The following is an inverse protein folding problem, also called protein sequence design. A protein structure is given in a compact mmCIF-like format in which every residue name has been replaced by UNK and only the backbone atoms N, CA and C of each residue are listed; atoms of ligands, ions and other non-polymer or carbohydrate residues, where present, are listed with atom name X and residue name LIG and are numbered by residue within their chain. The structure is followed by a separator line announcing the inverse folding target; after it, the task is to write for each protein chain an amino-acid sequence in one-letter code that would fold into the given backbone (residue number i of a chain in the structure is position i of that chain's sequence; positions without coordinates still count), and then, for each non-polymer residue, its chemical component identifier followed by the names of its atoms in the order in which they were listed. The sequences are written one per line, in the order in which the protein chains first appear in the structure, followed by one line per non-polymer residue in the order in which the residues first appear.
data_IF_542470786364
#
_entry.id   IF_542470786364
#
_cell.length_a   1.000
_cell.length_b   1.000
_cell.length_c   1.000
_cell.angle_alpha   90.00
_cell.angle_beta   90.00
_cell.angle_gamma   90.00
#
_symmetry.space_group_name_H-M   'P 1'
#
loop_
_entity.id
_entity.type
_entity.pdbx_description
1 polymer ?
#
# COMPACT_ATOMS: atom_id res chain seq x y z
N UNK A 1 -18.00 17.08 -10.06
CA UNK A 1 -17.09 16.52 -8.89
C UNK A 1 -18.00 15.24 -9.31
N UNK A 2 -16.44 13.98 -9.55
CA UNK A 2 -17.05 13.35 -10.01
C UNK A 2 -17.01 12.03 -8.60
N UNK A 3 -18.25 11.64 -8.91
CA UNK A 3 -18.47 10.27 -7.29
C UNK A 3 -17.72 9.83 -7.27
N UNK A 4 -17.08 9.58 -5.86
CA UNK A 4 -16.29 8.29 -5.20
C UNK A 4 -15.85 6.82 -5.68
N UNK A 5 -17.51 6.55 -6.12
CA UNK A 5 -17.92 5.32 -6.55
C UNK A 5 -18.02 5.17 -7.84
N UNK A 6 -17.28 5.81 -8.46
CA UNK A 6 -17.50 5.45 -10.12
C UNK A 6 -16.96 4.14 -10.65
N UNK A 7 -17.26 3.15 -11.25
CA UNK A 7 -16.74 2.12 -11.38
C UNK A 7 -15.44 2.23 -12.01
N UNK A 8 -15.02 3.41 -12.19
CA UNK A 8 -13.53 3.76 -13.40
C UNK A 8 -12.51 3.75 -11.88
N UNK A 9 -13.22 4.56 -10.54
CA UNK A 9 -12.49 4.95 -9.51
C UNK A 9 -12.37 3.38 -8.79
N UNK A 10 -13.01 2.74 -8.44
CA UNK A 10 -13.37 1.52 -7.65
C UNK A 10 -12.09 0.27 -8.85
N UNK A 11 -12.26 0.37 -9.49
CA UNK A 11 -11.55 -0.24 -10.55
C UNK A 11 -9.80 0.04 -10.96
N UNK A 12 -9.60 1.27 -10.57
CA UNK A 12 -8.43 1.68 -10.13
C UNK A 12 -7.24 0.73 -8.93
N UNK A 13 -8.40 1.63 -7.99
CA UNK A 13 -8.10 0.94 -6.93
C UNK A 13 -7.67 -0.31 -6.60
N UNK A 14 -8.78 -1.08 -7.06
CA UNK A 14 -8.18 -2.92 -7.28
C UNK A 14 -7.02 -3.07 -8.00
N UNK A 15 -6.75 -2.64 -9.36
CA UNK A 15 -5.71 -2.70 -9.99
C UNK A 15 -4.53 -2.82 -9.28
N UNK A 16 -4.38 -1.32 -8.33
CA UNK A 16 -3.64 -0.80 -7.41
C UNK A 16 -3.16 -1.74 -6.37
N UNK A 17 -4.22 -2.42 -6.30
CA UNK A 17 -3.88 -3.56 -4.90
C UNK A 17 -3.35 -4.81 -5.01
N UNK A 18 -4.05 -4.74 -6.21
CA UNK A 18 -3.04 -6.09 -7.00
C UNK A 18 -1.87 -5.82 -7.39
N UNK A 19 -1.74 -4.93 -7.89
CA UNK A 19 0.30 -4.51 -8.20
C UNK A 19 1.21 -4.40 -6.65
N UNK A 20 0.24 -3.86 -5.88
CA UNK A 20 0.80 -3.95 -4.45
C UNK A 20 1.09 -5.04 -4.10
N UNK A 21 -0.10 -6.28 -4.17
CA UNK A 21 0.26 -6.99 -3.57
C UNK A 21 1.17 -8.24 -4.30
N UNK A 22 1.52 -7.92 -5.84
CA UNK A 22 2.50 -8.61 -6.41
C UNK A 22 4.46 -8.07 -6.41
N UNK A 23 4.19 -6.69 -5.82
CA UNK A 23 4.91 -6.32 -5.25
C UNK A 23 5.65 -7.05 -3.69
N UNK A 24 4.84 -6.94 -3.04
CA UNK A 24 5.25 -7.89 -1.55
C UNK A 24 5.57 -9.38 -2.36
N UNK A 25 4.76 -9.86 -2.75
CA UNK A 25 4.98 -11.00 -3.11
C UNK A 25 5.93 -11.76 -3.43
N UNK A 26 6.51 -10.81 -4.70
CA UNK A 26 7.73 -10.88 -5.02
C UNK A 26 8.93 -10.37 -4.38
N UNK A 27 8.76 -9.89 -3.29
CA UNK A 27 9.44 -9.17 -2.29
C UNK A 27 10.49 -8.25 -3.22
N UNK A 28 9.65 -7.25 -3.92
CA UNK A 28 10.42 -6.78 -5.24
C UNK A 28 11.14 -4.96 -4.17
N UNK A 29 11.83 -4.88 -3.42
CA UNK A 29 12.27 -4.41 -2.72
C UNK A 29 12.23 -2.90 -3.51
N UNK A 30 12.49 -2.77 -4.82
CA UNK A 30 12.60 -1.23 -6.08
C UNK A 30 11.29 -0.69 -5.74
N UNK A 31 10.46 -1.83 -5.48
CA UNK A 31 8.86 -0.61 -5.82
C UNK A 31 8.27 -0.65 -4.58
N UNK A 32 9.04 -0.70 -3.22
CA UNK A 32 8.28 -1.02 -1.88
C UNK A 32 8.34 0.29 -1.42
N UNK A 33 9.17 1.62 -1.96
CA UNK A 33 8.20 3.20 -2.00
C UNK A 33 6.92 3.04 -2.03
N UNK A 34 6.77 3.09 -3.25
CA UNK A 34 5.00 2.84 -4.38
C UNK A 34 4.35 2.32 -3.47
N UNK A 35 4.22 1.02 -2.94
CA UNK A 35 3.77 0.08 -1.89
C UNK A 35 3.12 0.96 -0.78
N UNK A 36 4.53 1.58 -0.39
CA UNK A 36 4.34 2.71 1.45
C UNK A 36 3.01 3.51 0.90
N UNK A 37 3.72 4.65 -0.21
CA UNK A 37 3.09 5.46 -0.60
C UNK A 37 1.38 5.32 -0.51
N UNK A 38 0.66 4.53 -1.67
CA UNK A 38 -0.61 3.71 -1.55
C UNK A 38 -0.96 3.55 -0.32
N UNK A 39 -0.21 2.58 0.51
CA UNK A 39 -0.60 2.10 1.82
C UNK A 39 -1.09 3.79 2.51
N UNK A 40 -0.14 4.08 2.81
CA UNK A 40 -0.45 5.74 3.12
C UNK A 40 -1.38 6.79 2.69
N UNK A 41 -1.68 6.69 1.46
CA UNK A 41 -3.20 7.48 1.03
C UNK A 41 -4.05 7.10 0.83
N UNK A 42 -4.16 5.55 0.99
CA UNK A 42 -5.78 4.96 1.15
C UNK A 42 -6.25 5.00 2.77
N UNK A 43 -5.08 4.78 3.87
CA UNK A 43 -5.47 5.00 4.83
C UNK A 43 -5.73 6.02 5.15
N UNK A 44 -4.95 7.20 4.72
CA UNK A 44 -5.51 8.84 5.08
C UNK A 44 -7.13 9.05 4.45
N UNK A 45 -7.17 8.77 3.27
CA UNK A 45 -8.75 8.47 2.74
C UNK A 45 -9.89 7.71 3.42
N UNK A 46 -9.36 6.47 4.40
CA UNK A 46 -9.93 6.02 4.28
C UNK A 46 -9.66 5.04 5.76
N UNK A 47 -9.74 5.71 6.65
CA UNK A 47 -9.17 5.63 7.71
C UNK A 47 -9.81 3.98 8.76
N UNK A 48 -11.28 4.16 8.53
CA UNK A 48 -11.76 3.00 9.22
C UNK A 48 -11.60 1.70 8.12
N UNK A 49 -10.92 1.58 7.27
CA UNK A 49 -10.94 0.23 6.68
C UNK A 49 -9.73 -0.66 7.53
N UNK A 50 -8.99 -0.22 8.04
CA UNK A 50 -7.96 -0.71 9.17
C UNK A 50 -7.72 -0.15 10.55
N UNK A 51 -7.88 -1.02 11.63
CA UNK A 51 -7.06 -0.28 12.86
C UNK A 51 -5.78 0.39 12.70
N UNK A 52 -6.02 1.60 13.48
CA UNK A 52 -4.90 2.47 12.76
C UNK A 52 -3.68 1.35 13.92
N UNK A 53 -3.31 0.87 14.56
CA UNK A 53 -2.37 -0.50 14.92
C UNK A 53 -1.95 -1.62 13.81
N UNK A 54 -2.98 -1.91 13.26
CA UNK A 54 -2.52 -3.18 11.54
C UNK A 54 -1.82 -2.23 10.84
N UNK A 55 -2.37 -1.01 10.36
CA UNK A 55 -1.85 -0.03 9.27
C UNK A 55 -0.21 0.61 9.87
N UNK A 56 0.05 1.04 11.07
CA UNK A 56 1.41 0.81 11.54
C UNK A 56 2.22 -0.09 11.73
N UNK A 57 1.73 -1.52 12.03
CA UNK A 57 2.35 -2.60 11.69
C UNK A 57 2.81 -3.10 10.83
N UNK A 58 1.74 -2.79 9.82
CA UNK A 58 2.48 -3.09 7.98
C UNK A 58 3.54 -2.13 7.65
N UNK A 59 3.09 -0.86 7.88
CA UNK A 59 3.99 0.36 7.81
C UNK A 59 5.44 -0.43 8.41
N UNK A 60 5.19 -0.49 9.31
CA UNK A 60 6.93 -0.84 9.90
C UNK A 60 7.57 -2.22 9.50
N UNK A 61 6.85 -2.96 9.03
CA UNK A 61 7.28 -4.35 8.71
C UNK A 61 7.74 -3.92 7.49
N UNK A 62 7.24 -3.33 6.61
CA UNK A 62 7.72 -2.90 4.76
C UNK A 62 9.26 -2.05 5.37
N UNK A 63 8.95 -1.05 5.98
CA UNK A 63 10.56 -0.15 5.90
C UNK A 63 11.46 -1.08 6.63
N UNK A 64 11.41 -2.24 7.45
CA UNK A 64 12.07 -2.84 8.23
C UNK A 64 12.53 -3.79 7.08
N UNK A 65 11.78 -4.24 6.29
CA UNK A 65 12.03 -5.36 5.38
C UNK A 65 13.00 -4.20 4.17
N UNK A 66 12.64 -3.20 3.63
CA UNK A 66 13.72 -2.70 2.68
C UNK A 66 14.81 -2.16 3.35
N UNK A 67 14.92 -1.95 4.64
CA UNK A 67 16.04 -1.89 5.35
C UNK A 67 17.25 -3.01 5.86
N UNK A 68 16.21 -4.04 5.79
CA UNK A 68 17.19 -4.77 6.03
C UNK A 68 18.02 -5.65 4.70
N UNK A 69 16.64 -5.24 3.67
CA UNK A 69 17.43 -5.66 2.38
C UNK A 69 18.67 -4.72 1.28
N UNK A 70 19.01 -3.73 1.68
CA UNK A 70 19.71 -2.18 1.48
C UNK A 70 21.20 -2.63 1.95
N UNK A 71 21.55 -3.80 2.73
CA UNK A 71 23.00 -3.95 3.00
C UNK A 71 23.56 -5.04 2.57
N UNK A 72 23.47 -5.21 1.22
CA UNK A 72 24.02 -6.39 0.59
C UNK A 72 24.43 -6.24 -1.13
#
# INVERSE_FOLDING_TARGET
MRSPWSPTVAGSLRVMAAETWMVIRARDIKHFERVMEFLEVTYGLMPQLVSSIKHMKIMFGLKTLKAALKQN
#
